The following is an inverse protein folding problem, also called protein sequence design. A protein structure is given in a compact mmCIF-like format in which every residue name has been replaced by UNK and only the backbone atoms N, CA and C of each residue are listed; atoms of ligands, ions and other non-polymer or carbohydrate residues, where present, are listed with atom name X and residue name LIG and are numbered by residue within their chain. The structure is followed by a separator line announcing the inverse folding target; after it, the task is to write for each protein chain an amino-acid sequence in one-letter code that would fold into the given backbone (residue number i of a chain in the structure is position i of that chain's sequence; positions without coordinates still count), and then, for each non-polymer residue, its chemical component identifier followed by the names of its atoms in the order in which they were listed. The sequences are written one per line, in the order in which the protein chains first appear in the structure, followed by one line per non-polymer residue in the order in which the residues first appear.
data_IF_777108399905
#
_entry.id   IF_777108399905
#
_cell.length_a   1.000
_cell.length_b   1.000
_cell.length_c   1.000
_cell.angle_alpha   90.00
_cell.angle_beta   90.00
_cell.angle_gamma   90.00
#
_symmetry.space_group_name_H-M   'P 1'
#
loop_
_entity.id
_entity.type
_entity.pdbx_description
1 polymer ?
#
# COMPACT_ATOMS: atom_id res chain seq x y z
N UNK A 1 -7.19 16.81 -18.88
CA UNK A 1 -6.31 16.65 -19.65
C UNK A 1 -5.84 14.81 -19.80
N UNK A 2 -5.49 14.48 -20.76
CA UNK A 2 -5.67 13.31 -21.18
C UNK A 2 -4.12 12.52 -21.38
N UNK A 3 -3.98 11.40 -20.41
CA UNK A 3 -2.44 10.88 -20.37
C UNK A 3 -2.12 9.53 -21.71
N UNK A 4 -3.54 9.27 -22.60
CA UNK A 4 -3.24 8.64 -23.05
C UNK A 4 -2.04 7.68 -24.05
N UNK A 5 -1.44 9.30 -24.31
CA UNK A 5 -0.61 8.59 -25.24
C UNK A 5 0.92 8.62 -23.99
N UNK A 6 0.79 9.22 -23.26
CA UNK A 6 1.82 9.01 -22.44
C UNK A 6 2.72 7.74 -22.56
N UNK A 7 3.99 8.08 -22.03
CA UNK A 7 5.16 6.29 -21.61
C UNK A 7 4.55 6.38 -20.37
N UNK A 8 4.46 4.94 -19.76
CA UNK A 8 3.65 4.71 -18.25
C UNK A 8 4.56 5.86 -16.84
N UNK A 9 5.60 6.20 -17.34
CA UNK A 9 6.65 6.90 -16.57
C UNK A 9 7.06 8.01 -16.46
N UNK A 10 6.41 8.67 -17.60
CA UNK A 10 6.32 10.32 -17.97
C UNK A 10 5.81 11.08 -17.29
N UNK A 11 6.00 11.83 -16.93
CA UNK A 11 5.77 13.07 -15.48
C UNK A 11 4.61 13.52 -16.18
N UNK A 12 3.90 13.95 -14.97
CA UNK A 12 2.26 14.23 -14.98
C UNK A 12 1.75 15.07 -14.00
N UNK A 13 0.98 15.56 -14.12
CA UNK A 13 -0.11 15.31 -13.01
C UNK A 13 -1.46 14.88 -12.81
N UNK A 14 -1.43 13.86 -11.70
CA UNK A 14 -2.45 13.31 -10.97
C UNK A 14 -4.04 13.81 -10.61
N UNK A 15 -4.99 13.87 -10.80
CA UNK A 15 -5.92 14.58 -10.15
C UNK A 15 -6.59 13.40 -9.28
N UNK A 16 -5.84 13.53 -8.00
CA UNK A 16 -6.01 12.24 -7.24
C UNK A 16 -7.86 12.31 -6.48
N UNK A 17 -8.34 13.75 -6.20
CA UNK A 17 -9.91 12.99 -6.27
C UNK A 17 -10.77 13.06 -7.27
N UNK A 18 -10.40 12.78 -8.14
CA UNK A 18 -11.51 12.07 -9.31
C UNK A 18 -11.20 10.51 -9.67
N UNK A 19 -9.74 10.29 -8.82
CA UNK A 19 -9.60 8.69 -9.20
C UNK A 19 -10.68 7.98 -8.64
N UNK A 20 -11.37 6.37 -9.00
CA UNK A 20 -11.90 6.04 -8.23
C UNK A 20 -11.03 5.24 -7.01
N UNK A 21 -11.53 5.37 -6.07
CA UNK A 21 -11.80 3.81 -5.11
C UNK A 21 -11.34 2.73 -5.25
N UNK A 22 -10.14 2.53 -5.63
CA UNK A 22 -9.93 0.62 -5.75
C UNK A 22 -10.14 -0.26 -4.90
N UNK A 23 -11.37 -1.09 -4.55
CA UNK A 23 -11.27 -2.20 -3.02
C UNK A 23 -10.53 -3.08 -3.56
N UNK A 24 -9.97 -3.17 -1.99
CA UNK A 24 -9.22 -4.36 -2.23
C UNK A 24 -9.83 -5.61 -1.55
N UNK A 25 -8.53 -6.44 -1.22
CA UNK A 25 -9.36 -7.91 -0.60
C UNK A 25 -9.78 -7.52 0.76
N UNK A 26 -9.47 -6.77 1.37
CA UNK A 26 -10.04 -6.68 2.72
C UNK A 26 -11.01 -5.57 2.89
N UNK A 27 -12.00 -6.08 3.43
CA UNK A 27 -13.46 -5.17 3.64
C UNK A 27 -13.50 -3.66 4.69
N UNK A 28 -13.71 -2.75 3.67
CA UNK A 28 -13.22 -1.33 4.76
C UNK A 28 -12.02 -1.06 4.26
N UNK A 29 -11.26 -1.77 3.61
CA UNK A 29 -9.87 -1.11 3.01
C UNK A 29 -10.04 -0.72 1.63
N UNK A 30 -9.47 0.50 1.52
CA UNK A 30 -9.61 1.03 -0.32
C UNK A 30 -8.19 1.64 -0.39
N UNK A 31 -8.23 1.75 -2.06
CA UNK A 31 -6.58 1.98 -2.39
C UNK A 31 -7.01 3.19 -3.80
N UNK A 32 -5.95 4.18 -3.80
CA UNK A 32 -6.33 4.85 -5.08
C UNK A 32 -4.92 4.48 -5.23
N UNK A 33 -3.75 4.14 -6.84
CA UNK A 33 -2.93 4.07 -7.17
C UNK A 33 -2.40 5.26 -7.66
N UNK A 34 -1.30 5.91 -7.51
CA UNK A 34 -1.00 7.27 -7.89
C UNK A 34 -0.25 7.02 -9.00
N UNK A 35 0.64 5.95 -8.35
CA UNK A 35 2.06 5.94 -9.35
C UNK A 35 2.48 4.36 -9.23
N UNK A 36 2.66 3.90 -10.19
CA UNK A 36 3.32 2.30 -10.48
C UNK A 36 4.04 1.86 -11.29
N UNK A 37 4.97 1.46 -11.08
CA UNK A 37 6.01 1.16 -11.92
C UNK A 37 6.18 -0.49 -12.05
N UNK A 38 5.81 -1.40 -13.16
CA UNK A 38 5.52 -2.76 -12.63
C UNK A 38 6.97 -3.62 -13.26
N UNK A 39 7.68 -2.81 -13.91
CA UNK A 39 9.21 -3.21 -14.24
C UNK A 39 9.82 -2.93 -12.99
N UNK A 40 9.88 -2.14 -11.57
CA UNK A 40 10.69 -2.25 -10.71
C UNK A 40 10.07 -2.32 -9.31
N UNK A 41 8.59 -2.41 -9.70
CA UNK A 41 7.78 -2.49 -8.39
C UNK A 41 7.77 -0.80 -7.56
N UNK A 42 7.88 -0.35 -7.81
CA UNK A 42 8.03 0.46 -6.95
C UNK A 42 6.08 1.02 -6.92
N UNK A 43 5.85 1.35 -6.36
CA UNK A 43 4.31 1.97 -5.79
C UNK A 43 4.11 3.04 -4.87
N UNK A 44 3.50 4.38 -5.26
CA UNK A 44 2.51 4.96 -4.75
C UNK A 44 1.35 4.87 -4.30
N UNK A 45 0.40 4.91 -3.10
CA UNK A 45 -0.70 4.87 -3.45
C UNK A 45 -1.58 5.58 -2.05
N UNK A 46 -3.04 5.95 -2.00
CA UNK A 46 -3.50 6.57 -1.34
C UNK A 46 -4.35 5.72 -0.80
N UNK A 47 -4.50 5.37 0.72
CA UNK A 47 -5.17 3.96 1.22
C UNK A 47 -6.01 4.62 2.25
N UNK A 48 -7.50 3.91 2.21
CA UNK A 48 -8.25 4.46 2.96
C UNK A 48 -9.11 3.22 4.41
N UNK A 49 -8.90 3.33 5.10
CA UNK A 49 -9.05 2.25 6.41
C UNK A 49 -10.15 2.95 7.31
N UNK A 50 -11.58 2.31 7.29
CA UNK A 50 -12.52 2.27 8.14
C UNK A 50 -11.93 2.20 9.45
N UNK A 51 -13.40 2.83 10.55
CA UNK A 51 -12.61 2.73 11.80
C UNK A 51 -12.57 1.36 12.06
N UNK A 52 -11.64 0.94 13.14
CA UNK A 52 -11.24 -0.42 13.84
C UNK A 52 -10.95 -0.89 13.05
N UNK A 53 -10.73 -0.95 11.49
CA UNK A 53 -10.59 -1.95 10.61
C UNK A 53 -9.09 -2.30 10.62
N UNK A 54 -8.65 -3.25 10.48
CA UNK A 54 -7.84 -4.45 10.76
C UNK A 54 -6.91 -4.65 9.15
N UNK A 55 -6.15 -5.07 9.10
CA UNK A 55 -5.56 -5.05 7.78
C UNK A 55 -4.08 -6.27 8.13
N UNK A 56 -4.52 -7.32 7.74
CA UNK A 56 -4.19 -8.79 8.68
C UNK A 56 -2.35 -8.66 8.00
N UNK A 57 -1.94 -9.64 8.75
CA UNK A 57 -0.57 -10.14 9.04
C UNK A 57 0.13 -10.12 7.63
N UNK A 58 1.11 -9.33 7.37
CA UNK A 58 2.05 -8.80 5.81
C UNK A 58 2.78 -8.49 6.30
N UNK A 59 3.91 -9.01 4.90
CA UNK A 59 5.70 -9.23 4.87
C UNK A 59 5.67 -7.60 4.07
N UNK A 60 7.03 -6.38 4.89
CA UNK A 60 7.38 -5.76 3.79
C UNK A 60 8.42 -6.19 3.15
N UNK A 61 8.61 -6.44 1.81
CA UNK A 61 9.28 -7.23 1.09
C UNK A 61 10.48 -5.76 0.99
N UNK A 62 10.24 -4.83 0.94
CA UNK A 62 11.39 -3.77 0.92
C UNK A 62 10.87 -2.60 1.58
N UNK A 63 11.66 -1.50 1.81
CA UNK A 63 10.94 -0.37 2.37
C UNK A 63 9.94 0.09 2.56
N UNK A 64 8.86 0.49 2.87
CA UNK A 64 7.39 1.01 3.13
C UNK A 64 7.35 2.21 3.94
N UNK A 65 7.18 3.12 3.36
CA UNK A 65 7.06 4.82 3.94
C UNK A 65 5.62 5.25 4.02
N UNK A 66 5.12 5.68 5.26
CA UNK A 66 3.93 5.94 5.18
C UNK A 66 3.49 7.28 6.53
N UNK A 67 2.57 8.39 5.21
CA UNK A 67 2.84 9.50 6.05
C UNK A 67 1.16 9.18 5.96
N UNK A 68 0.47 9.54 7.28
CA UNK A 68 -0.61 9.60 8.21
C UNK A 68 -1.16 11.04 7.56
N UNK A 69 -2.41 11.58 6.81
CA UNK A 69 -3.08 12.20 6.53
C UNK A 69 -4.32 12.60 7.25
N UNK A 70 -4.80 11.11 7.20
CA UNK A 70 -6.29 11.99 8.37
C UNK A 70 -6.28 10.54 9.44
N UNK A 71 -7.05 10.50 10.43
CA UNK A 71 -7.67 9.84 11.37
C UNK A 71 -5.78 8.96 12.05
N UNK A 72 -5.19 7.83 12.10
CA UNK A 72 -4.48 7.47 12.77
C UNK A 72 -4.49 6.03 12.04
N UNK A 73 -3.20 5.03 12.55
CA UNK A 73 -2.46 3.87 12.15
C UNK A 73 -2.33 3.02 13.15
N UNK A 74 -2.71 2.40 13.55
CA UNK A 74 -2.31 1.73 15.01
C UNK A 74 -1.58 -0.07 15.17
N UNK A 75 -0.30 0.34 15.60
CA UNK A 75 0.62 -0.95 15.35
C UNK A 75 1.11 -1.10 16.82
N UNK A 76 1.93 -2.15 17.19
CA UNK A 76 2.36 -2.77 18.24
C UNK A 76 3.08 -1.52 19.04
N UNK A 77 3.66 -0.89 18.39
CA UNK A 77 4.35 0.31 18.73
C UNK A 77 3.76 1.64 19.03
N UNK A 78 2.31 1.58 19.10
CA UNK A 78 1.27 2.47 19.19
C UNK A 78 0.91 2.95 18.38
N UNK A 79 0.15 4.67 18.20
CA UNK A 79 -0.80 5.01 17.32
C UNK A 79 -0.05 5.82 16.23
N UNK A 80 -0.13 5.87 15.26
CA UNK A 80 0.43 6.94 14.14
C UNK A 80 -0.61 7.97 13.77
N UNK A 81 -0.51 9.14 14.54
CA UNK A 81 -1.47 10.12 13.50
C UNK A 81 -1.60 11.11 12.40
N UNK A 82 -2.52 11.53 12.46
CA UNK A 82 -2.39 13.18 11.04
C UNK A 82 -1.06 13.89 11.55
N UNK A 83 -0.18 13.89 10.08
CA UNK A 83 0.51 14.51 10.50
C UNK A 83 1.97 13.93 11.09
N UNK A 84 1.78 12.54 10.79
CA UNK A 84 3.12 11.46 11.25
C UNK A 84 3.72 10.71 10.61
N UNK A 85 4.76 10.19 10.93
CA UNK A 85 5.26 9.55 9.70
C UNK A 85 5.54 8.06 9.87
N UNK A 86 5.52 6.90 9.79
CA UNK A 86 6.74 5.91 10.44
C UNK A 86 7.13 5.05 8.74
N UNK A 87 8.12 4.47 9.08
CA UNK A 87 8.55 3.59 8.02
C UNK A 87 8.61 1.88 8.44
N UNK A 88 8.57 1.02 7.53
CA UNK A 88 8.76 -0.27 7.81
C UNK A 88 10.20 -0.66 7.29
N UNK A 89 11.44 -1.52 8.13
CA UNK A 89 11.98 -2.11 7.05
C UNK A 89 11.91 -3.05 6.12
N UNK A 90 12.46 -3.57 5.08
CA UNK A 90 12.69 -4.52 4.59
C UNK A 90 12.86 -5.90 5.35
N UNK A 91 12.25 -7.00 5.10
CA UNK A 91 11.81 -8.15 6.29
C UNK A 91 10.67 -8.21 7.47
N UNK A 92 10.51 -6.56 7.62
CA UNK A 92 9.72 -6.61 9.07
C UNK A 92 8.20 -7.18 8.20
N UNK A 93 7.27 -7.58 9.46
CA UNK A 93 6.32 -8.24 9.54
C UNK A 93 5.38 -7.80 10.48
N UNK A 94 4.33 -7.42 10.24
CA UNK A 94 3.16 -7.06 11.18
C UNK A 94 1.61 -6.90 10.92
N UNK A 95 0.90 -6.90 11.62
CA UNK A 95 -0.88 -6.49 11.84
C UNK A 95 -0.56 -5.13 11.90
N UNK A 96 -1.84 -4.38 11.46
CA UNK A 96 -2.22 -3.07 11.19
C UNK A 96 -3.37 -2.91 12.05
N UNK A 97 -4.16 -1.56 12.50
CA UNK A 97 -5.29 -1.24 12.49
C UNK A 97 -5.48 0.27 12.05
N UNK A 98 -6.84 0.52 12.03
CA UNK A 98 -7.04 1.88 11.95
C UNK A 98 -7.34 2.28 12.91
N UNK A 99 -7.26 3.25 13.53
CA UNK A 99 -7.95 4.32 14.53
C UNK A 99 -9.48 4.24 14.99
N UNK A 100 -10.12 4.75 15.91
CA UNK A 100 -11.44 4.96 16.18
C UNK A 100 -12.21 5.90 14.81
N UNK A 101 -11.16 6.71 13.97
CA UNK A 101 -11.96 7.64 13.61
C UNK A 101 -11.57 6.86 11.90
N UNK A 102 -10.87 6.10 11.51
CA UNK A 102 -10.37 5.30 10.76
C UNK A 102 -9.11 6.20 10.22
N UNK A 103 -8.68 6.25 9.20
CA UNK A 103 -7.45 6.36 8.37
C UNK A 103 -6.99 6.67 7.13
N UNK A 104 -6.56 7.24 6.58
CA UNK A 104 -6.07 8.06 5.66
C UNK A 104 -4.65 8.20 5.11
N UNK A 105 -3.95 7.73 4.50
CA UNK A 105 -2.34 7.24 4.27
C UNK A 105 -2.17 7.30 3.16
N UNK A 106 -1.01 8.01 3.01
CA UNK A 106 0.06 8.12 1.63
C UNK A 106 1.48 6.78 2.22
N UNK A 107 1.10 5.96 0.81
CA UNK A 107 1.97 5.10 1.45
C UNK A 107 2.78 4.90 0.04
N UNK A 108 4.19 4.61 0.48
CA UNK A 108 5.33 4.49 -0.93
C UNK A 108 5.64 2.99 -0.76
N UNK A 109 6.24 2.07 -1.96
CA UNK A 109 6.41 0.81 -1.13
C UNK A 109 7.61 1.16 -2.73
N UNK A 110 8.52 0.32 -2.45
CA UNK A 110 9.88 -0.15 -3.51
C UNK A 110 9.19 -1.65 -4.05
N UNK A 111 8.63 -2.44 -3.12
CA UNK A 111 7.83 -3.37 -4.03
C UNK A 111 6.84 -4.04 -3.29
N UNK A 112 5.62 -4.21 -3.31
CA UNK A 112 4.51 -4.16 -2.72
C UNK A 112 4.92 -5.28 -2.00
N UNK A 113 3.92 -5.18 -0.49
CA UNK A 113 3.91 -6.52 0.64
C UNK A 113 3.42 -7.59 0.99
N UNK A 114 3.59 -8.44 0.81
CA UNK A 114 3.06 -9.73 0.76
C UNK A 114 2.03 -10.26 2.13
N UNK A 115 1.39 -10.50 1.97
CA UNK A 115 -0.10 -10.79 2.69
C UNK A 115 -0.35 -12.01 2.22
N UNK A 116 -0.78 -12.65 3.44
CA UNK A 116 -0.53 -14.37 3.83
C UNK A 116 -1.85 -15.03 4.39
N UNK A 117 -2.31 -15.08 3.19
CA UNK A 117 -4.00 -15.84 3.50
C UNK A 117 -3.92 -16.76 4.30
N UNK A 118 -4.84 -17.29 4.89
CA UNK A 118 -5.26 -18.99 6.02
C UNK A 118 -5.58 -19.73 4.82
N UNK A 119 -5.61 -19.55 3.65
CA UNK A 119 -5.34 -20.93 2.68
C UNK A 119 -4.10 -21.25 2.51
N UNK A 120 -2.95 -20.72 2.76
CA UNK A 120 -1.64 -20.70 2.34
C UNK A 120 -1.52 -20.13 1.27
N UNK A 121 -2.21 -19.48 0.37
CA UNK A 121 -1.73 -18.57 -0.75
C UNK A 121 -0.70 -16.98 -0.23
N UNK A 122 0.05 -16.60 -1.13
CA UNK A 122 0.42 -15.14 -0.93
C UNK A 122 -0.08 -14.43 -1.87
N UNK A 123 -0.68 -12.86 -1.50
CA UNK A 123 -1.39 -12.38 -2.28
C UNK A 123 -0.46 -10.19 -2.08
N UNK A 124 -0.31 -9.69 -3.29
CA UNK A 124 -0.77 -7.92 -2.63
C UNK A 124 -1.39 -7.60 -2.25
N UNK A 125 -1.79 -6.69 -1.94
CA UNK A 125 -3.11 -5.77 -1.44
C UNK A 125 -4.62 -5.88 -2.08
N UNK A 126 -4.15 -5.91 -3.50
CA UNK A 126 -5.38 -6.33 -4.36
C UNK A 126 -5.71 -7.82 -4.95
N UNK A 127 -4.97 -8.33 -3.95
CA UNK A 127 -5.66 -9.98 -4.18
C UNK A 127 -4.73 -10.86 -5.33
N UNK A 128 -3.70 -10.32 -6.04
CA UNK A 128 -3.37 -11.09 -7.01
C UNK A 128 -1.53 -11.91 -6.34
N UNK A 129 -2.01 -13.04 -6.80
CA UNK A 129 -0.89 -13.94 -6.66
C UNK A 129 0.24 -13.02 -6.61
N UNK A 130 1.61 -13.08 -5.69
CA UNK A 130 2.18 -12.04 -5.35
C UNK A 130 3.60 -12.64 -6.39
N UNK A 131 3.70 -13.86 -5.81
CA UNK A 131 5.12 -14.53 -7.00
C UNK A 131 5.07 -13.91 -8.35
N UNK A 132 4.06 -14.23 -8.47
CA UNK A 132 3.38 -14.04 -10.75
C UNK A 132 3.72 -12.71 -10.58
N UNK A 133 3.19 -11.79 -9.92
CA UNK A 133 3.03 -10.10 -10.21
C UNK A 133 4.31 -9.54 -9.65
N UNK A 134 5.44 -9.86 -8.77
CA UNK A 134 6.50 -9.25 -8.08
C UNK A 134 7.58 -10.27 -7.93
N UNK A 135 7.65 -11.27 -8.12
CA UNK A 135 8.24 -12.29 -7.02
C UNK A 135 9.66 -11.94 -8.05
N UNK A 136 9.69 -11.64 -9.62
CA UNK A 136 11.18 -11.57 -10.23
C UNK A 136 11.73 -10.70 -10.18
N UNK A 137 10.87 -8.70 -9.53
CA UNK A 137 11.37 -8.45 -9.36
C UNK A 137 12.37 -8.22 -7.89
N UNK A 138 11.32 -8.75 -6.68
CA UNK A 138 12.32 -8.63 -5.36
C UNK A 138 13.40 -9.60 -5.54
N UNK A 139 13.87 -10.47 -6.64
CA UNK A 139 15.06 -10.98 -7.08
C UNK A 139 16.21 -10.48 -7.53
N UNK A 140 15.57 -9.40 -8.36
CA UNK A 140 16.72 -8.42 -8.67
C UNK A 140 17.54 -8.03 -7.86
N UNK A 141 18.63 -7.25 -7.91
CA UNK A 141 19.74 -6.41 -7.19
C UNK A 141 19.17 -5.36 -7.22
N UNK A 142 19.14 -5.13 -5.61
CA UNK A 142 18.97 -3.60 -5.46
C UNK A 142 19.55 -2.39 -5.99
#
# INVERSE_FOLDING_TARGET
MTHANLPPLASRFVDVEHLPWEKTRYPGVEQKTLLVDRATGLLTALMKMAPGVKLPDHEHVRIEQTYVLEGSLVCHEGECRAGQFVWRPAGSRHEAWAGPQGGLFLAMFQVPNKFFQPDGRVTDFLGNDWEKAWGRISKAAP
#
